data_IF_531389120722
#
_entry.id   IF_531389120722
#
_cell.length_a   1.000
_cell.length_b   1.000
_cell.length_c   1.000
_cell.angle_alpha   90.00
_cell.angle_beta   90.00
_cell.angle_gamma   90.00
#
_symmetry.space_group_name_H-M   'P 1'
#
loop_
_entity.id
_entity.type
_entity.pdbx_description
1 polymer ?
#
# COMPACT_ATOMS: atom_id res chain seq x y z
N UNK A 1 -7.28 17.60 -5.00
CA UNK A 1 -6.23 17.39 -3.92
C UNK A 1 -6.22 17.86 -2.65
N UNK A 2 -6.99 18.92 -2.67
CA UNK A 2 -8.06 19.61 -1.65
C UNK A 2 -8.82 18.98 -0.47
N UNK A 3 -9.04 18.01 -0.80
CA UNK A 3 -9.85 16.84 -0.05
C UNK A 3 -8.66 15.34 0.88
N UNK A 4 -7.51 15.65 0.91
CA UNK A 4 -6.26 15.08 1.17
C UNK A 4 -5.15 16.20 2.18
N UNK A 5 -5.73 17.50 2.03
CA UNK A 5 -5.12 18.55 2.71
C UNK A 5 -4.98 18.15 4.81
N UNK A 6 -6.40 17.73 5.00
CA UNK A 6 -6.60 17.99 6.26
C UNK A 6 -6.33 16.60 7.17
N UNK A 7 -6.31 15.30 6.08
CA UNK A 7 -5.77 14.29 6.18
C UNK A 7 -4.08 14.24 7.28
N UNK A 8 -3.51 15.32 5.46
CA UNK A 8 -1.89 14.97 5.93
C UNK A 8 -1.46 15.65 6.83
N UNK A 9 -2.14 17.44 7.77
CA UNK A 9 -2.37 17.76 8.38
C UNK A 9 -2.50 17.04 9.33
N UNK A 10 -3.76 16.44 10.19
CA UNK A 10 -3.67 15.57 11.35
C UNK A 10 -2.63 14.55 11.35
N UNK A 11 -2.17 13.75 10.30
CA UNK A 11 -0.99 12.62 10.18
C UNK A 11 0.40 13.65 10.26
N UNK A 12 0.58 15.03 10.63
CA UNK A 12 1.90 15.80 10.61
C UNK A 12 2.77 15.43 9.55
N UNK A 13 1.81 14.95 8.48
CA UNK A 13 2.80 14.88 7.08
C UNK A 13 3.23 16.01 6.04
N UNK A 14 3.83 16.33 5.46
CA UNK A 14 4.09 17.19 4.64
C UNK A 14 3.02 17.01 3.40
N UNK A 15 2.67 17.43 2.72
CA UNK A 15 1.60 17.65 1.62
C UNK A 15 2.57 16.72 0.21
N UNK A 16 3.77 17.31 0.13
CA UNK A 16 4.31 17.02 -0.44
C UNK A 16 4.86 15.59 -0.82
N UNK A 17 4.62 14.56 0.38
CA UNK A 17 4.35 13.29 0.40
C UNK A 17 3.63 12.31 -0.14
N UNK A 18 2.53 13.40 -0.34
CA UNK A 18 1.52 12.79 -1.32
C UNK A 18 1.92 12.57 -2.93
N UNK A 19 2.70 12.94 -3.64
CA UNK A 19 3.73 13.00 -4.59
C UNK A 19 4.54 11.79 -4.07
N UNK A 20 5.37 12.54 -3.80
CA UNK A 20 6.70 11.54 -3.62
C UNK A 20 6.94 11.91 -1.59
N UNK A 21 7.21 10.56 -0.90
CA UNK A 21 7.93 9.13 -1.20
C UNK A 21 5.79 8.51 -1.45
N UNK A 22 5.28 9.04 -0.95
CA UNK A 22 3.89 7.97 -0.32
C UNK A 22 3.25 7.78 -1.94
N UNK A 23 3.07 9.15 -3.14
CA UNK A 23 2.50 8.27 -3.91
C UNK A 23 3.26 8.30 -4.82
N UNK A 24 4.34 7.68 -5.22
CA UNK A 24 5.44 7.44 -6.16
C UNK A 24 5.59 5.95 -5.92
N UNK A 25 5.78 5.86 -4.51
CA UNK A 25 5.59 4.01 -3.84
C UNK A 25 4.43 3.49 -4.41
N UNK A 26 3.31 3.81 -4.03
CA UNK A 26 1.67 3.36 -3.99
C UNK A 26 1.61 2.89 -5.74
N UNK A 27 2.20 4.04 -6.55
CA UNK A 27 2.46 3.86 -8.52
C UNK A 27 2.95 2.94 -8.44
N UNK A 28 4.14 2.67 -7.91
CA UNK A 28 5.33 2.43 -8.42
C UNK A 28 4.86 0.09 -8.04
N UNK A 29 4.15 0.25 -6.92
CA UNK A 29 3.47 -1.02 -6.47
C UNK A 29 2.51 -1.58 -7.36
N UNK A 30 1.71 -0.80 -7.80
CA UNK A 30 0.34 -0.82 -8.60
C UNK A 30 1.58 -1.04 -9.61
N UNK A 31 2.09 -0.26 -10.28
CA UNK A 31 2.44 -0.71 -11.58
C UNK A 31 3.46 -2.37 -11.64
N UNK A 32 4.17 -2.73 -10.49
CA UNK A 32 5.10 -3.43 -10.60
C UNK A 32 3.95 -5.35 -10.47
N UNK A 33 2.74 -4.74 -9.75
CA UNK A 33 1.35 -5.30 -9.80
C UNK A 33 1.00 -5.74 -11.08
N UNK A 34 1.23 -4.53 -12.21
CA UNK A 34 0.54 -4.92 -13.78
C UNK A 34 1.69 -5.43 -14.54
N UNK A 35 2.70 -5.24 -14.06
CA UNK A 35 3.81 -6.24 -14.36
C UNK A 35 4.10 -7.68 -14.04
N UNK A 36 3.68 -7.97 -12.99
CA UNK A 36 3.54 -9.37 -12.41
C UNK A 36 2.33 -10.27 -13.68
N UNK A 37 1.32 -9.69 -13.69
CA UNK A 37 0.06 -9.94 -14.53
C UNK A 37 0.42 -10.03 -15.58
N UNK A 38 1.34 -9.62 -16.22
CA UNK A 38 1.96 -9.48 -17.84
C UNK A 38 3.03 -10.58 -18.12
N UNK A 39 3.40 -11.15 -17.43
CA UNK A 39 4.00 -12.47 -17.28
C UNK A 39 5.74 -12.23 -16.50
N UNK A 40 6.28 -10.97 -15.52
CA UNK A 40 7.38 -11.21 -15.01
C UNK A 40 6.95 -11.31 -13.65
N UNK A 41 6.57 -12.47 -12.83
CA UNK A 41 6.21 -12.76 -11.40
C UNK A 41 6.91 -13.10 -10.58
N UNK A 42 8.31 -12.03 -10.61
CA UNK A 42 9.29 -12.08 -9.90
C UNK A 42 8.97 -10.21 -9.28
N UNK A 43 8.38 -9.74 -10.09
CA UNK A 43 8.50 -8.25 -9.96
C UNK A 43 7.11 -8.14 -9.39
N UNK A 44 5.92 -9.39 -9.84
CA UNK A 44 4.59 -9.16 -9.28
C UNK A 44 5.02 -9.06 -7.84
N UNK A 45 5.54 -9.82 -7.29
CA UNK A 45 5.90 -10.74 -5.81
C UNK A 45 6.61 -9.54 -5.10
N UNK A 46 7.81 -9.01 -5.53
CA UNK A 46 8.42 -8.40 -4.78
C UNK A 46 7.17 -6.59 -4.94
N UNK A 47 6.34 -6.56 -5.74
CA UNK A 47 4.98 -5.34 -5.77
C UNK A 47 4.61 -5.52 -4.62
N UNK A 48 3.66 -6.94 -4.78
CA UNK A 48 3.05 -7.51 -3.64
C UNK A 48 3.40 -7.00 -2.04
N UNK A 49 4.82 -7.55 -1.84
CA UNK A 49 5.45 -7.69 -0.93
C UNK A 49 5.20 -6.10 -0.72
N UNK A 50 5.72 -5.25 -1.44
CA UNK A 50 6.20 -3.51 -1.11
C UNK A 50 4.87 -3.13 -0.71
N UNK A 51 3.52 -3.57 -1.10
CA UNK A 51 1.95 -3.25 -0.92
C UNK A 51 1.91 -3.50 0.30
N UNK A 52 2.41 -4.74 0.83
CA UNK A 52 2.26 -4.71 2.62
C UNK A 52 3.13 -4.03 3.57
N UNK A 53 4.46 -3.50 2.71
CA UNK A 53 5.29 -2.55 3.66
C UNK A 53 4.34 -1.31 3.47
N UNK A 54 3.61 -1.38 2.61
CA UNK A 54 2.90 0.29 2.50
C UNK A 54 1.85 0.40 3.45
N UNK A 55 1.15 -0.17 3.52
CA UNK A 55 -0.03 -0.68 4.29
C UNK A 55 0.32 -0.93 5.88
N UNK A 56 1.14 -2.04 5.96
CA UNK A 56 1.63 -1.59 7.71
C UNK A 56 2.10 -0.33 8.10
N UNK A 57 3.24 0.66 6.72
CA UNK A 57 3.41 2.04 7.19
C UNK A 57 1.99 2.50 7.64
N UNK A 58 0.88 2.58 6.24
CA UNK A 58 -0.16 4.08 6.34
C UNK A 58 -1.09 3.54 8.09
N UNK A 59 -1.18 2.25 8.24
CA UNK A 59 -1.77 1.30 9.79
C UNK A 59 -1.23 2.17 10.96
N UNK A 60 0.60 2.04 10.59
CA UNK A 60 1.09 2.75 11.95
C UNK A 60 0.85 4.19 12.09
N UNK A 61 0.51 4.85 10.60
CA UNK A 61 0.52 6.32 10.68
C UNK A 61 -1.18 6.82 11.45
N UNK A 62 -1.87 6.01 11.13
CA UNK A 62 -3.09 6.09 11.53
C UNK A 62 -3.23 5.72 13.43
N UNK A 63 -2.63 4.86 13.50
CA UNK A 63 -2.65 4.49 15.27
C UNK A 63 -1.85 5.49 15.44
N UNK A 64 -1.02 6.00 15.26
CA UNK A 64 -0.24 7.09 15.84
C UNK A 64 -0.74 8.14 16.13
N UNK A 65 -1.79 8.68 15.20
CA UNK A 65 -2.59 9.77 15.82
C UNK A 65 -4.04 9.77 16.13
N UNK A 66 -4.33 8.06 16.44
CA UNK A 66 -5.60 7.78 17.10
C UNK A 66 -6.46 8.32 15.61
N UNK A 67 -6.44 8.39 14.65
CA UNK A 67 -7.35 8.33 13.56
C UNK A 67 -8.14 6.95 13.33
N UNK A 68 -9.07 6.87 13.38
CA UNK A 68 -9.43 5.49 13.36
C UNK A 68 -10.82 5.60 12.77
N UNK A 69 -10.87 6.02 11.09
CA UNK A 69 -11.59 6.55 10.31
C UNK A 69 -11.92 5.50 9.50
N UNK A 70 -12.98 5.38 8.75
CA UNK A 70 -13.48 4.48 7.62
C UNK A 70 -12.38 4.12 7.03
N UNK A 71 -11.26 4.95 6.57
CA UNK A 71 -10.40 4.31 5.65
C UNK A 71 -9.09 3.79 6.31
N UNK A 72 -9.17 3.75 7.52
CA UNK A 72 -7.82 2.62 8.41
C UNK A 72 -8.49 1.45 8.39
N UNK A 73 -9.84 1.14 8.65
CA UNK A 73 -10.73 -0.24 8.38
C UNK A 73 -10.87 -0.76 7.74
N UNK A 74 -11.09 0.14 5.97
CA UNK A 74 -10.57 -0.47 5.12
C UNK A 74 -8.96 -0.72 4.32
N UNK A 75 -7.88 0.02 4.52
CA UNK A 75 -6.83 -0.40 4.99
C UNK A 75 -6.60 -1.29 5.67
N UNK A 76 -6.42 -1.71 6.94
CA UNK A 76 -6.07 -2.95 7.78
C UNK A 76 -7.21 -3.75 7.12
N UNK A 77 -8.22 -3.92 7.24
CA UNK A 77 -9.61 -4.96 7.34
C UNK A 77 -9.01 -5.17 5.63
N UNK A 78 -9.50 -4.95 4.56
CA UNK A 78 -9.52 -5.03 3.75
C UNK A 78 -8.43 -5.47 2.90
N UNK A 79 -7.10 -3.54 2.70
CA UNK A 79 -6.56 -3.79 1.45
C UNK A 79 -5.04 -4.77 1.66
N UNK A 80 -4.73 -4.79 3.24
CA UNK A 80 -3.77 -5.39 3.84
C UNK A 80 -3.51 -6.76 3.90
N UNK A 81 -4.62 -7.75 3.92
CA UNK A 81 -5.21 -8.96 3.69
C UNK A 81 -5.30 -9.16 2.64
N UNK A 82 -5.87 -8.33 1.55
CA UNK A 82 -5.74 -8.65 -0.19
C UNK A 82 -4.25 -9.02 -0.65
N UNK A 83 -3.50 -7.63 0.16
CA UNK A 83 -1.87 -7.50 -0.64
C UNK A 83 -1.23 -8.81 -0.16
N UNK A 84 -1.50 -8.83 1.14
CA UNK A 84 -0.94 -10.30 1.52
C UNK A 84 -1.61 -11.90 1.06
N UNK A 85 -2.63 -11.92 0.98
CA UNK A 85 -3.66 -13.26 0.02
C UNK A 85 -2.65 -13.14 -1.26
N UNK A 86 -2.26 -12.18 -2.27
CA UNK A 86 -1.48 -12.06 -3.41
C UNK A 86 -0.32 -12.63 -3.22
N UNK A 87 0.42 -11.89 -2.29
CA UNK A 87 1.87 -12.35 -1.59
C UNK A 87 1.77 -14.26 -1.75
N UNK A 88 0.82 -14.72 -1.03
CA UNK A 88 1.15 -16.01 -0.75
C UNK A 88 0.70 -16.37 -1.74
N UNK A 89 0.01 -16.10 -2.82
CA UNK A 89 -0.58 -16.75 -4.35
C UNK A 89 0.49 -16.97 -5.10
N UNK A 90 0.90 -15.97 -5.34
CA UNK A 90 2.13 -15.76 -5.80
C UNK A 90 3.40 -16.56 -5.77
N UNK A 91 4.03 -16.82 -4.41
CA UNK A 91 4.78 -17.70 -3.89
C UNK A 91 4.26 -19.07 -3.95
N UNK A 92 2.92 -19.68 -4.01
CA UNK A 92 2.48 -20.72 -4.02
C UNK A 92 2.24 -21.28 -5.60
N UNK A 93 2.05 -20.36 -6.69
CA UNK A 93 2.44 -20.43 -7.85
C UNK A 93 3.63 -20.65 -8.15
N UNK A 94 4.73 -19.74 -7.97
CA UNK A 94 6.01 -20.13 -8.34
C UNK A 94 6.51 -21.11 -7.89
N UNK A 95 6.00 -21.98 -6.92
CA UNK A 95 6.45 -23.33 -6.74
C UNK A 95 6.13 -24.53 -7.26
N UNK A 96 5.58 -24.28 -8.19
CA UNK A 96 4.77 -25.29 -9.47
C UNK A 96 5.30 -25.08 -10.92
#
# INVERSE_FOLDING_TARGET
>A
MATLAPAMETAGIPQSWLTFPIGTLKLAGAAGLLLGVLGVPYVGTAAAIGLVLYFVCAAYTHIRVADYAQTFYLAVGVFLPLAVACVVLQLADQRI
#
